data_IF_926183847552
#
_entry.id   IF_926183847552
#
_cell.length_a   1.000
_cell.length_b   1.000
_cell.length_c   1.000
_cell.angle_alpha   90.00
_cell.angle_beta   90.00
_cell.angle_gamma   90.00
#
_symmetry.space_group_name_H-M   'P 1'
#
loop_
_entity.id
_entity.type
_entity.pdbx_description
1 polymer ?
#
# COMPACT_ATOMS: atom_id res chain seq x y z
N UNK A 1 9.23 -10.76 10.81
CA UNK A 1 7.53 -10.31 11.32
C UNK A 1 7.22 -10.09 9.89
N UNK A 2 5.83 -10.29 9.31
CA UNK A 2 5.51 -10.64 7.98
C UNK A 2 3.99 -9.57 8.53
N UNK A 3 4.10 -8.13 7.73
CA UNK A 3 2.47 -7.57 8.67
C UNK A 3 1.93 -6.87 7.28
N UNK A 4 0.65 -7.11 7.86
CA UNK A 4 0.21 -6.13 6.30
C UNK A 4 -0.34 -4.93 6.89
N UNK A 5 -0.33 -3.79 5.69
CA UNK A 5 -0.52 -2.32 6.20
C UNK A 5 -2.22 -2.16 5.65
N UNK A 6 -3.12 -2.27 6.23
CA UNK A 6 -4.77 -1.92 5.97
C UNK A 6 -4.82 0.31 5.96
N UNK A 7 -5.76 0.37 5.33
CA UNK A 7 -6.19 1.69 5.17
C UNK A 7 -6.74 1.50 3.68
N UNK A 8 -7.53 3.20 3.28
CA UNK A 8 -7.90 3.21 2.11
C UNK A 8 -6.56 3.93 1.30
N UNK A 9 -7.07 4.41 -0.06
CA UNK A 9 -6.43 4.83 -0.63
C UNK A 9 -5.56 6.39 -0.15
N UNK A 10 -4.28 6.74 -0.45
CA UNK A 10 -3.74 7.83 0.34
C UNK A 10 -3.78 7.93 2.29
N UNK A 11 -4.55 6.77 2.23
CA UNK A 11 -4.40 6.48 4.20
C UNK A 11 -2.31 6.74 4.77
N UNK A 12 -1.97 6.87 3.31
CA UNK A 12 -0.11 6.81 4.30
C UNK A 12 0.83 6.16 4.12
N UNK A 13 -0.38 4.51 3.71
CA UNK A 13 0.52 2.71 3.81
C UNK A 13 1.60 2.91 3.42
N UNK A 14 1.72 3.75 1.57
CA UNK A 14 3.22 3.66 1.04
C UNK A 14 4.52 4.56 1.88
N UNK A 15 3.75 6.00 2.17
CA UNK A 15 4.98 6.35 3.26
C UNK A 15 5.34 5.28 4.46
N UNK A 16 4.59 4.85 5.28
CA UNK A 16 5.05 3.96 6.36
C UNK A 16 5.59 3.01 5.96
N UNK A 17 5.32 2.29 4.68
CA UNK A 17 6.24 1.13 4.10
C UNK A 17 7.22 1.43 3.97
N UNK A 18 7.40 2.44 3.55
CA UNK A 18 8.86 2.95 2.80
C UNK A 18 9.80 3.32 4.06
N UNK A 19 9.21 4.26 5.17
CA UNK A 19 9.80 4.10 6.26
C UNK A 19 10.39 2.79 7.13
N UNK A 20 9.71 1.90 7.21
CA UNK A 20 9.87 0.93 8.21
C UNK A 20 11.52 -0.02 6.57
N UNK A 21 10.84 0.13 5.29
CA UNK A 21 11.81 -0.73 4.29
C UNK A 21 13.12 0.15 4.38
N UNK A 22 13.11 1.59 5.00
CA UNK A 22 14.84 2.35 4.98
C UNK A 22 15.48 1.63 6.05
N UNK A 23 14.34 1.87 7.69
CA UNK A 23 14.81 1.70 8.88
C UNK A 23 15.17 0.29 9.42
N UNK A 24 14.26 -0.55 8.87
CA UNK A 24 14.29 -1.80 9.52
C UNK A 24 14.48 -3.22 8.40
N UNK A 25 14.95 -2.82 7.28
CA UNK A 25 15.40 -3.95 6.40
C UNK A 25 13.96 -4.86 6.21
N UNK A 26 13.00 -4.13 5.50
CA UNK A 26 11.85 -5.15 5.55
C UNK A 26 11.84 -4.76 3.69
N UNK A 27 10.73 -5.74 2.78
CA UNK A 27 10.39 -5.40 1.73
C UNK A 27 9.09 -5.31 1.58
N UNK A 28 9.10 -4.14 1.21
CA UNK A 28 7.44 -3.43 1.00
C UNK A 28 7.34 -4.49 -0.33
N UNK A 29 5.94 -5.07 -0.40
CA UNK A 29 5.50 -5.74 -1.20
C UNK A 29 4.16 -5.29 -1.93
N UNK A 30 3.92 -3.97 -2.86
CA UNK A 30 2.76 -3.48 -2.90
C UNK A 30 1.72 -4.00 -4.41
N UNK A 31 0.75 -4.26 -4.20
CA UNK A 31 0.21 -4.87 -5.04
C UNK A 31 -0.31 -3.95 -6.04
N UNK A 32 -0.41 -2.42 -5.28
CA UNK A 32 -0.31 -0.96 -6.32
C UNK A 32 0.71 -0.97 -7.22
N UNK A 33 1.79 -1.08 -7.13
CA UNK A 33 3.32 -1.35 -7.97
C UNK A 33 3.57 -2.63 -8.20
N UNK A 34 2.83 -3.57 -8.29
CA UNK A 34 3.10 -4.72 -9.01
C UNK A 34 2.10 -4.81 -10.49
N UNK A 35 1.25 -4.10 -10.39
CA UNK A 35 0.27 -3.95 -10.91
C UNK A 35 0.89 -2.61 -12.10
N UNK A 36 1.13 -1.56 -11.57
CA UNK A 36 2.16 -0.54 -12.39
C UNK A 36 3.10 -0.51 -13.13
N UNK A 37 3.86 -1.83 -12.49
CA UNK A 37 5.24 -1.95 -13.12
C UNK A 37 4.82 -3.34 -14.20
N UNK A 38 3.77 -3.91 -14.96
CA UNK A 38 2.71 -4.45 -15.51
C UNK A 38 2.68 -3.92 -16.79
N UNK A 39 2.36 -2.27 -16.39
CA UNK A 39 1.50 -1.38 -16.94
C UNK A 39 3.04 -1.06 -18.01
N UNK A 40 3.83 -0.27 -16.94
CA UNK A 40 4.96 0.59 -17.39
C UNK A 40 5.69 -0.29 -18.08
N UNK A 41 6.15 -2.05 -18.05
CA UNK A 41 6.77 -2.90 -18.86
C UNK A 41 5.80 -3.00 -20.14
N UNK A 42 4.58 -2.57 -20.53
CA UNK A 42 3.94 -3.05 -21.21
C UNK A 42 3.57 -4.47 -21.46
N UNK A 43 3.78 -5.49 -20.27
CA UNK A 43 3.05 -7.11 -20.65
C UNK A 43 1.75 -6.89 -21.21
N UNK A 44 1.51 -8.39 -21.60
CA UNK A 44 0.30 -8.79 -22.45
C UNK A 44 -0.80 -7.96 -21.23
N UNK A 45 -0.82 -8.37 -19.46
CA UNK A 45 -1.79 -8.13 -19.01
C UNK A 45 -1.67 -6.67 -18.72
N UNK A 46 -0.88 -5.54 -18.89
CA UNK A 46 -0.69 -4.32 -18.85
C UNK A 46 -1.97 -3.26 -19.17
N UNK A 47 -2.45 -3.48 -20.64
CA UNK A 47 -3.14 -2.76 -21.03
C UNK A 47 -4.66 -3.01 -20.50
N UNK A 48 -5.04 -4.50 -19.96
CA UNK A 48 -6.36 -4.40 -19.60
C UNK A 48 -5.88 -4.20 -18.13
N UNK A 49 -5.00 -4.23 -17.49
CA UNK A 49 -4.72 -3.53 -15.87
C UNK A 49 -5.16 -1.97 -16.11
N UNK A 50 -4.22 -1.28 -16.93
CA UNK A 50 -4.76 -0.12 -16.94
C UNK A 50 -5.78 0.24 -17.04
N UNK A 51 -6.90 -0.01 -18.04
CA UNK A 51 -8.57 0.26 -18.20
C UNK A 51 -8.65 0.20 -16.90
N UNK A 52 -8.56 -1.08 -16.14
CA UNK A 52 -9.59 -1.55 -14.90
C UNK A 52 -9.20 -0.42 -13.47
N UNK A 53 -7.83 -0.05 -13.70
CA UNK A 53 -6.72 1.05 -12.76
C UNK A 53 -7.69 2.12 -12.87
N UNK A 54 -7.68 3.01 -14.02
CA UNK A 54 -8.10 3.89 -14.64
C UNK A 54 -9.59 4.54 -14.04
N UNK A 55 -10.59 3.57 -14.27
CA UNK A 55 -11.94 3.07 -13.25
C UNK A 55 -11.87 3.37 -11.79
N UNK A 56 -11.27 2.97 -11.44
CA UNK A 56 -10.80 3.36 -9.60
C UNK A 56 -11.04 1.72 -8.95
N UNK A 57 -11.50 0.67 -9.87
CA UNK A 57 -11.57 -0.88 -9.89
C UNK A 57 -10.31 -1.83 -9.14
N UNK A 58 -10.72 -3.14 -8.59
CA UNK A 58 -10.20 -3.74 -8.70
C UNK A 58 -9.92 -4.88 -9.75
N UNK A 59 -8.37 -4.89 -9.98
CA UNK A 59 -7.77 -6.17 -10.75
C UNK A 59 -8.85 -6.92 -10.22
N UNK A 60 -8.50 -8.60 -11.54
CA UNK A 60 -9.29 -9.57 -10.78
C UNK A 60 -8.20 -10.21 -9.59
N UNK A 61 -8.42 -11.07 -8.78
CA UNK A 61 -8.11 -11.84 -7.25
C UNK A 61 -6.99 -13.01 -8.24
N UNK A 62 -7.45 -13.16 -9.75
CA UNK A 62 -6.55 -14.36 -10.12
C UNK A 62 -4.74 -14.02 -10.41
N UNK A 63 -5.07 -12.23 -10.77
CA UNK A 63 -4.18 -11.69 -11.65
C UNK A 63 -3.40 -11.33 -10.42
N UNK A 64 -3.57 -10.95 -9.43
CA UNK A 64 -3.32 -10.45 -8.07
C UNK A 64 -2.75 -11.36 -7.16
N UNK A 65 -3.31 -12.58 -7.74
CA UNK A 65 -2.57 -13.49 -6.72
C UNK A 65 -1.46 -14.33 -7.40
N UNK A 66 -1.54 -14.00 -8.76
CA UNK A 66 -0.11 -14.85 -9.59
C UNK A 66 1.25 -13.83 -9.11
N UNK A 67 0.87 -12.67 -9.53
CA UNK A 67 1.86 -11.75 -9.18
C UNK A 67 2.43 -11.54 -7.73
N UNK A 68 1.80 -11.90 -6.98
CA UNK A 68 2.10 -11.76 -5.71
C UNK A 68 2.34 -13.35 -5.11
N UNK A 69 2.70 -14.57 -5.80
CA UNK A 69 3.09 -15.68 -5.46
C UNK A 69 4.60 -15.94 -5.91
N UNK A 70 4.56 -15.00 -7.17
CA UNK A 70 5.83 -14.42 -7.76
C UNK A 70 6.64 -13.98 -7.42
N UNK A 71 6.22 -12.34 -6.46
CA UNK A 71 7.31 -12.14 -5.76
C UNK A 71 7.53 -12.26 -4.24
N UNK A 72 6.49 -13.13 -3.92
CA UNK A 72 6.72 -14.17 -2.44
C UNK A 72 7.75 -15.49 -2.42
N UNK A 73 8.04 -15.87 -3.51
CA UNK A 73 8.94 -16.49 -3.70
C UNK A 73 10.67 -16.58 -3.92
N UNK A 74 10.78 -15.14 -3.38
CA UNK A 74 12.38 -14.59 -3.58
C UNK A 74 12.36 -14.93 -1.51
N UNK A 75 13.27 -15.57 -1.41
CA UNK A 75 13.63 -16.05 -0.20
C UNK A 75 14.44 -15.28 0.82
N UNK A 76 15.21 -14.02 0.25
CA UNK A 76 15.70 -13.18 0.83
C UNK A 76 14.91 -12.68 1.63
N UNK A 77 13.32 -12.23 1.64
CA UNK A 77 12.62 -11.18 2.31
C UNK A 77 11.93 -12.38 3.43
N UNK A 78 12.26 -13.76 3.88
CA UNK A 78 11.71 -14.35 4.47
C UNK A 78 11.28 -13.59 6.26
N UNK A 79 10.10 -13.53 6.16
CA UNK A 79 9.77 -13.52 7.34
C UNK A 79 9.98 -11.54 7.77
N UNK A 80 10.07 -10.64 6.73
CA UNK A 80 10.18 -9.75 6.79
C UNK A 80 9.35 -8.89 5.57
N UNK A 81 7.95 -9.18 5.27
CA UNK A 81 7.34 -8.31 3.92
C UNK A 81 6.40 -7.52 5.04
N UNK A 82 6.27 -6.77 3.98
CA UNK A 82 5.29 -5.71 4.11
C UNK A 82 4.01 -6.01 3.28
N UNK A 83 2.83 -6.28 3.13
CA UNK A 83 1.53 -6.37 2.15
C UNK A 83 1.19 -4.98 2.24
N UNK A 84 1.20 -4.21 1.29
CA UNK A 84 0.44 -3.12 1.26
C UNK A 84 -0.54 -2.75 -0.29
N UNK A 85 -2.14 -2.93 0.16
CA UNK A 85 -2.52 -2.89 -0.88
C UNK A 85 -3.51 -4.40 -0.98
N UNK A 86 -2.64 -5.65 -0.22
CA UNK A 86 -3.63 -6.70 -0.23
C UNK A 86 -3.35 -7.26 1.34
N UNK A 87 -4.65 -8.13 1.47
CA UNK A 87 -5.95 -8.94 1.14
C UNK A 87 -6.30 -7.17 0.89
N UNK A 88 -7.35 -7.56 0.02
CA UNK A 88 -8.71 -6.36 0.09
C UNK A 88 -10.16 -6.90 -0.47
N UNK A 89 -9.97 -8.63 0.21
CA UNK A 89 -11.36 -9.61 0.25
C UNK A 89 -10.91 -10.44 1.16
N UNK A 90 -12.34 -11.22 1.95
CA UNK A 90 -11.73 -12.50 2.88
C UNK A 90 -11.17 -13.42 1.69
N UNK A 91 -11.75 -13.63 0.73
CA UNK A 91 -11.08 -14.59 -0.23
C UNK A 91 -9.64 -14.59 -0.65
N UNK A 92 -8.96 -12.86 -0.83
CA UNK A 92 -8.03 -12.71 -0.93
C UNK A 92 -7.01 -12.94 0.55
N UNK A 93 -7.64 -12.76 2.02
CA UNK A 93 -7.05 -13.06 3.42
C UNK A 93 -6.71 -14.35 3.39
N UNK A 94 -7.61 -15.56 3.09
CA UNK A 94 -7.48 -17.28 2.87
C UNK A 94 -6.80 -17.34 2.06
N UNK A 95 -6.82 -16.91 0.62
CA UNK A 95 -5.23 -17.24 -0.21
C UNK A 95 -4.01 -16.39 0.39
N UNK A 96 -3.57 -15.68 0.96
CA UNK A 96 -2.35 -15.37 1.34
C UNK A 96 -1.94 -16.10 2.56
N UNK A 97 -2.48 -16.44 3.70
CA UNK A 97 -2.39 -17.46 4.58
C UNK A 97 -2.16 -18.82 3.85
N UNK A 98 -3.06 -19.00 2.95
CA UNK A 98 -2.17 -20.44 2.19
C UNK A 98 -0.96 -20.23 1.71
N UNK A 99 -0.68 -19.23 0.75
CA UNK A 99 0.52 -19.08 0.16
C UNK A 99 1.44 -18.79 0.95
N UNK A 100 1.25 -18.43 2.10
CA UNK A 100 2.59 -18.12 3.29
C UNK A 100 2.64 -19.37 3.93
N UNK A 101 1.56 -20.30 3.85
CA UNK A 101 1.80 -21.83 5.03
C UNK A 101 3.01 -22.80 3.79
N UNK A 102 2.45 -22.63 2.63
CA UNK A 102 3.63 -23.23 1.61
C UNK A 102 5.30 -22.63 1.49
N UNK A 103 5.59 -21.28 1.84
CA UNK A 103 6.73 -21.69 2.76
C UNK A 103 7.15 -21.39 3.76
N UNK A 104 6.32 -21.70 4.31
CA UNK A 104 6.52 -21.70 6.47
C UNK A 104 6.61 -20.50 6.87
N UNK A 105 5.47 -19.40 6.14
CA UNK A 105 5.43 -17.83 6.92
C UNK A 105 4.02 -17.74 7.19
N UNK A 106 3.80 -17.02 7.97
CA UNK A 106 2.72 -16.63 8.58
C UNK A 106 2.81 -15.00 8.37
N UNK A 107 1.39 -14.67 8.81
CA UNK A 107 0.93 -12.70 9.00
C UNK A 107 1.24 -12.61 10.21
N UNK A 108 2.26 -11.78 11.17
CA UNK A 108 2.40 -11.53 12.88
C UNK A 108 1.28 -10.56 13.05
N UNK A 109 1.98 -8.98 11.94
CA UNK A 109 0.89 -8.27 12.61
C UNK A 109 0.04 -7.53 11.60
N UNK A 110 -1.15 -6.79 12.23
CA UNK A 110 -1.83 -6.14 11.31
C UNK A 110 -1.85 -4.86 11.91
N UNK A 111 -1.92 -4.29 10.50
CA UNK A 111 -1.60 -2.61 10.55
C UNK A 111 -3.09 -1.49 10.27
N UNK A 112 -3.63 -1.00 11.18
CA UNK A 112 -4.48 -0.22 9.77
C UNK A 112 -4.90 1.29 10.73
N UNK A 113 -4.99 1.95 8.89
CA UNK A 113 -4.47 3.42 9.19
C UNK A 113 -5.85 3.96 8.79
N UNK A 114 -6.36 4.25 10.31
CA UNK A 114 -7.81 4.86 10.27
C UNK A 114 -7.77 6.59 9.62
N UNK A 115 -8.28 6.41 8.33
CA UNK A 115 -8.15 8.25 7.88
C UNK A 115 -9.66 8.59 7.37
N UNK A 116 -10.05 10.04 7.90
CA UNK A 116 -11.12 10.70 7.85
C UNK A 116 -11.24 10.78 5.51
N UNK A 117 -12.23 10.41 5.42
CA UNK A 117 -12.75 11.07 3.40
C UNK A 117 -11.92 12.39 3.57
N UNK A 118 -12.47 13.27 4.41
CA UNK A 118 -11.68 14.71 3.82
C UNK A 118 -10.21 14.94 4.01
N UNK A 119 -9.30 13.68 5.08
CA UNK A 119 -8.31 14.01 5.07
C UNK A 119 -7.39 12.77 3.86
N UNK A 120 -7.98 11.85 3.49
CA UNK A 120 -8.01 11.20 2.06
C UNK A 120 -7.43 12.23 0.99
N UNK A 121 -8.91 13.02 1.11
CA UNK A 121 -9.19 13.81 -0.77
C UNK A 121 -7.73 14.57 -0.53
N UNK A 122 -7.85 15.24 0.42
CA UNK A 122 -6.33 16.28 0.47
C UNK A 122 -5.01 15.67 0.14
N UNK A 123 -4.57 14.48 0.77
CA UNK A 123 -3.60 13.69 0.37
C UNK A 123 -3.79 13.07 -0.97
N UNK A 124 -4.31 12.92 -1.72
CA UNK A 124 -4.51 12.63 -2.64
C UNK A 124 -4.38 12.99 -4.07
N UNK A 125 -5.07 14.30 -4.05
CA UNK A 125 -4.91 15.31 -4.67
C UNK A 125 -3.97 16.15 -4.77
N UNK A 126 -2.88 16.06 -3.68
CA UNK A 126 -1.27 16.67 -3.74
C UNK A 126 -0.39 15.98 -4.11
N UNK A 127 -1.14 14.64 -4.08
CA UNK A 127 0.39 13.32 -3.90
C UNK A 127 0.92 13.15 -5.38
N UNK A 128 2.41 13.54 -5.43
CA UNK A 128 3.54 13.61 -6.23
C UNK A 128 4.46 12.22 -5.95
N UNK A 129 4.82 11.40 -7.01
CA UNK A 129 5.38 10.63 -6.64
C UNK A 129 6.70 10.56 -7.52
N UNK A 130 8.37 10.10 -7.23
CA UNK A 130 9.70 10.59 -8.41
C UNK A 130 9.50 8.92 -8.69
N UNK A 131 9.73 9.86 -9.96
CA UNK A 131 9.89 8.35 -11.13
C UNK A 131 11.18 8.09 -10.90
N UNK A 132 12.12 8.54 -10.34
CA UNK A 132 13.61 8.04 -10.15
C UNK A 132 13.94 7.09 -8.60
N UNK A 133 13.28 7.42 -7.71
CA UNK A 133 13.34 7.01 -6.61
C UNK A 133 12.19 6.30 -5.50
N UNK A 134 11.17 6.78 -6.22
CA UNK A 134 9.83 6.02 -5.91
C UNK A 134 9.31 6.95 -4.74
N UNK A 135 10.15 8.36 -3.91
CA UNK A 135 9.70 9.14 -2.89
C UNK A 135 8.02 9.27 -3.39
N UNK A 136 7.39 9.46 -2.19
CA UNK A 136 6.03 9.55 -2.08
C UNK A 136 6.14 11.31 -1.34
N UNK A 137 5.62 12.87 -1.70
CA UNK A 137 5.52 13.66 -1.16
C UNK A 137 4.04 14.18 -1.91
N UNK A 138 3.85 15.30 -0.88
CA UNK A 138 2.80 15.91 -1.28
C UNK A 138 2.58 17.27 -1.05
N UNK A 139 2.17 18.07 -2.20
CA UNK A 139 2.26 19.53 -2.56
C UNK A 139 1.90 20.35 -1.34
N UNK A 140 0.81 19.74 -0.59
CA UNK A 140 0.30 20.63 0.63
C UNK A 140 1.09 20.67 1.73
N UNK A 141 1.87 19.42 1.56
CA UNK A 141 2.32 18.80 2.97
C UNK A 141 4.14 19.07 2.98
N UNK A 142 4.45 19.32 2.28
CA UNK A 142 5.87 18.47 1.42
C UNK A 142 6.29 19.86 0.35
N UNK A 143 6.34 20.99 0.99
CA UNK A 143 6.80 21.60 -0.16
C UNK A 143 8.28 22.32 -0.02
N UNK A 144 8.59 22.41 1.11
CA UNK A 144 10.65 22.56 0.65
C UNK A 144 11.20 20.88 0.41
N UNK A 145 10.70 19.97 1.16
CA UNK A 145 10.99 18.67 0.26
C UNK A 145 10.93 18.65 -1.22
N UNK A 146 9.61 19.25 -1.62
CA UNK A 146 9.51 18.82 -3.13
C UNK A 146 10.73 19.92 -3.65
N UNK A 147 10.94 21.08 -3.37
CA UNK A 147 11.92 22.32 -4.30
C UNK A 147 13.29 21.36 -3.93
N UNK A 148 13.84 21.27 -2.66
CA UNK A 148 14.82 20.39 -2.56
C UNK A 148 15.03 18.94 -2.98
N UNK A 149 14.11 18.26 -3.46
CA UNK A 149 14.45 17.00 -4.06
C UNK A 149 15.64 16.22 -4.53
N UNK A 150 16.58 14.93 -4.31
CA UNK A 150 17.44 15.18 -4.51
C UNK A 150 17.44 14.33 -6.06
N UNK A 151 16.89 14.10 -6.54
CA UNK A 151 16.53 13.83 -7.56
C UNK A 151 16.27 14.53 -8.54
N UNK A 152 15.76 15.81 -8.18
CA UNK A 152 15.32 17.14 -8.88
C UNK A 152 13.50 16.81 -9.19
N UNK A 153 13.15 18.20 -8.63
CA UNK A 153 11.74 18.65 -9.01
C UNK A 153 10.83 18.19 -10.35
N UNK A 154 11.62 17.91 -11.49
CA UNK A 154 11.12 17.72 -12.85
C UNK A 154 10.91 16.07 -12.82
N UNK A 155 11.38 15.26 -12.15
CA UNK A 155 11.11 13.80 -11.98
C UNK A 155 9.95 13.56 -11.26
N UNK A 156 9.32 14.70 -10.24
CA UNK A 156 7.86 14.52 -9.59
C UNK A 156 6.90 14.20 -10.52
N UNK A 157 6.21 13.27 -10.72
CA UNK A 157 4.72 13.44 -11.34
C UNK A 157 3.83 13.12 -10.29
N UNK A 158 2.19 13.20 -10.57
CA UNK A 158 0.99 13.15 -10.49
C UNK A 158 0.73 11.37 -11.10
N UNK A 159 0.03 10.57 -10.19
CA UNK A 159 -0.39 9.60 -10.97
C UNK A 159 -1.27 9.72 -12.01
N UNK A 160 -2.22 9.07 -12.64
CA UNK A 160 -3.08 9.39 -13.18
C UNK A 160 -4.61 8.94 -12.77
N UNK A 161 -4.57 8.15 -12.07
CA UNK A 161 -5.64 7.55 -11.20
C UNK A 161 -6.00 8.56 -10.31
N UNK A 162 -5.18 9.82 -9.81
CA UNK A 162 -4.79 10.69 -8.85
C UNK A 162 -5.99 11.78 -9.09
N UNK A 163 -7.28 11.59 -9.61
CA UNK A 163 -8.32 13.03 -9.51
C UNK A 163 -9.64 12.60 -8.60
N UNK A 164 -10.24 13.44 -8.48
CA UNK A 164 -11.05 13.30 -7.40
C UNK A 164 -12.55 12.45 -7.64
N UNK A 165 -12.86 12.03 -8.59
CA UNK A 165 -13.83 11.40 -8.98
C UNK A 165 -13.09 9.80 -8.80
N UNK A 166 -11.71 9.18 -8.99
CA UNK A 166 -11.46 8.17 -9.32
C UNK A 166 -11.49 7.70 -7.87
N UNK A 167 -10.74 8.85 -6.76
CA UNK A 167 -10.61 8.99 -5.49
C UNK A 167 -12.03 8.19 -4.65
N UNK A 168 -12.63 9.17 -5.54
CA UNK A 168 -13.76 8.62 -4.42
C UNK A 168 -14.43 6.82 -4.61
N UNK A 169 -14.23 7.22 -5.83
CA UNK A 169 -14.86 5.52 -6.45
C UNK A 169 -14.14 4.77 -5.81
N UNK A 170 -12.50 4.79 -5.68
CA UNK A 170 -11.97 3.90 -4.50
C UNK A 170 -12.16 4.13 -2.98
N UNK A 171 -12.59 4.73 -2.54
CA UNK A 171 -12.98 4.43 -1.53
C UNK A 171 -13.77 4.27 -0.85
N UNK A 172 -14.95 4.45 -1.92
CA UNK A 172 -16.39 3.80 -1.60
C UNK A 172 -16.07 2.10 -2.05
N UNK A 173 -15.15 1.58 -3.26
CA UNK A 173 -14.96 0.44 -3.12
C UNK A 173 -13.95 -0.44 -1.89
N UNK A 174 -13.36 0.41 -1.44
CA UNK A 174 -12.64 0.29 -0.05
C UNK A 174 -13.53 -0.36 1.13
N UNK A 175 -14.26 0.70 1.36
CA UNK A 175 -15.33 0.95 2.45
C UNK A 175 -16.42 -0.33 2.13
N UNK A 176 -16.57 -0.72 0.71
CA UNK A 176 -17.37 -1.83 0.74
C UNK A 176 -17.26 -3.11 0.50
N UNK A 177 -15.48 -2.88 0.45
CA UNK A 177 -15.03 -4.73 -0.40
C UNK A 177 -14.00 -4.73 0.68
N UNK A 178 -13.03 -3.74 1.09
CA UNK A 178 -12.10 -3.77 1.56
C UNK A 178 -11.89 -3.89 3.23
N UNK A 179 -12.81 -2.65 4.05
CA UNK A 179 -13.53 -2.71 4.69
C UNK A 179 -14.07 -4.15 5.60
N UNK A 180 -14.60 -4.68 5.42
CA UNK A 180 -15.30 -5.77 5.80
C UNK A 180 -13.91 -7.02 6.09
N UNK A 181 -12.62 -7.03 5.97
CA UNK A 181 -12.06 -7.65 5.89
C UNK A 181 -10.82 -7.55 7.38
N UNK A 182 -10.97 -6.41 7.70
CA UNK A 182 -10.85 -5.76 9.18
C UNK A 182 -11.54 -6.80 9.80
N UNK A 183 -12.51 -7.14 10.17
CA UNK A 183 -13.27 -8.01 10.79
C UNK A 183 -12.91 -9.14 10.99
N UNK A 184 -12.26 -10.00 9.72
CA UNK A 184 -11.69 -11.42 9.81
C UNK A 184 -10.42 -11.17 10.57
N UNK A 185 -9.79 -10.13 10.65
CA UNK A 185 -8.34 -10.05 11.43
C UNK A 185 -8.88 -9.15 12.94
N UNK A 186 -9.80 -8.22 13.03
CA UNK A 186 -9.85 -7.97 14.46
C UNK A 186 -9.91 -8.72 15.87
N UNK A 187 -10.05 -10.25 15.79
CA UNK A 187 -10.12 -11.35 16.74
C UNK A 187 -8.72 -11.63 16.84
N UNK A 188 -7.59 -11.34 15.98
CA UNK A 188 -5.98 -11.79 16.34
C UNK A 188 -5.32 -10.77 17.03
N UNK A 189 -4.65 -11.23 18.56
CA UNK A 189 -4.35 -10.66 19.12
C UNK A 189 -3.38 -9.41 18.70
N UNK A 190 -2.86 -9.67 16.92
CA UNK A 190 -2.03 -8.21 16.28
C UNK A 190 -2.41 -7.98 15.64
N UNK A 191 -3.19 -7.19 16.40
CA UNK A 191 -4.46 -6.30 15.34
C UNK A 191 -4.50 -5.10 16.20
N UNK A 192 -3.71 -3.71 15.42
CA UNK A 192 -3.72 -2.51 15.79
C UNK A 192 -4.03 -1.27 14.90
N UNK A 193 -4.76 -0.78 15.55
CA UNK A 193 -5.47 -0.12 14.98
C UNK A 193 -4.71 1.88 15.53
N UNK A 194 -4.27 2.47 14.29
CA UNK A 194 -3.35 3.79 14.67
C UNK A 194 -4.58 4.72 13.57
N UNK A 195 -4.46 5.92 14.51
CA UNK A 195 -4.88 7.21 13.68
C UNK A 195 -3.94 7.65 12.59
N UNK A 196 -4.64 7.89 11.65
CA UNK A 196 -3.89 7.75 10.57
C UNK A 196 -3.85 9.06 10.21
N UNK A 197 -4.47 10.13 10.55
CA UNK A 197 -4.53 11.86 10.94
C UNK A 197 -3.37 12.58 11.24
N UNK A 198 -2.67 11.67 11.84
CA UNK A 198 -1.67 11.92 13.07
C UNK A 198 -0.29 12.37 11.62
N UNK A 199 0.64 13.31 12.64
CA UNK A 199 1.99 13.11 11.54
C UNK A 199 3.06 11.93 10.82
N UNK A 200 3.75 12.54 10.19
CA UNK A 200 4.64 11.01 9.65
C UNK A 200 5.20 10.14 10.45
N UNK A 201 5.68 11.27 11.39
CA UNK A 201 6.52 10.42 12.52
C UNK A 201 5.99 10.25 13.57
N UNK A 202 5.35 10.40 13.83
CA UNK A 202 4.25 10.31 15.38
C UNK A 202 3.77 8.54 14.67
N UNK A 203 3.16 8.61 13.52
CA UNK A 203 3.04 6.97 13.39
C UNK A 203 4.11 6.20 12.76
N UNK A 204 5.14 6.53 12.23
CA UNK A 204 5.95 5.77 12.17
C UNK A 204 6.58 5.37 13.40
N UNK A 205 6.71 6.10 14.47
CA UNK A 205 7.18 6.03 15.96
C UNK A 205 6.22 4.86 16.98
N UNK A 206 4.91 5.16 16.37
CA UNK A 206 4.06 3.69 16.97
C UNK A 206 4.10 2.51 16.44
N UNK A 207 4.05 2.86 14.81
CA UNK A 207 4.64 1.14 14.36
C UNK A 207 6.13 0.77 14.82
N UNK A 208 6.92 1.16 14.72
CA UNK A 208 8.75 1.04 15.21
C UNK A 208 8.40 -0.07 16.50
N UNK A 209 7.37 1.08 17.68
CA UNK A 209 6.81 0.46 18.83
C UNK A 209 6.22 -1.17 18.77
N UNK A 210 5.26 -0.74 17.98
CA UNK A 210 4.14 -2.42 17.32
C UNK A 210 5.44 -3.10 17.14
N UNK A 211 6.07 -2.80 16.12
CA UNK A 211 6.83 -3.98 15.70
C UNK A 211 8.36 -4.23 16.20
N UNK A 212 8.58 -3.58 17.35
CA UNK A 212 9.89 -3.82 18.55
C UNK A 212 10.86 -3.46 18.15
N UNK A 213 11.10 -2.40 17.17
CA UNK A 213 12.14 -1.92 16.51
C UNK A 213 12.91 -0.92 16.06
#
# INVERSE_FOLDING_TARGET
>A
MNLILFGPAGAGKGTQAQSIVKNHNYFQLSTGDLLRDEIKNKTQLGGEIDRIIAKGDFVSDEIVNTLLKKSITNLKFRDRIIFDGYPRNTLQAENLNKILLEFKQKIDVIIFLNVSRDIIKKRIIGRMTCDKCNMILNEFFNSEEIELHPCGKSFLSKRKDDNFETVMSRYDTYMKKTKPVLNYYSNKKDFHEIDGALNIDDITSKISHILNV
#
